data_IF_310435370167
#
_entry.id   IF_310435370167
#
_cell.length_a   1.000
_cell.length_b   1.000
_cell.length_c   1.000
_cell.angle_alpha   90.00
_cell.angle_beta   90.00
_cell.angle_gamma   90.00
#
_symmetry.space_group_name_H-M   'P 1'
#
loop_
_entity.id
_entity.type
_entity.pdbx_description
1 polymer ?
#
# COMPACT_ATOMS: atom_id res chain seq x y z
N UNK A 1 -4.51 -13.41 -22.25
CA UNK A 1 -3.85 -14.18 -20.82
C UNK A 1 -3.45 -13.23 -19.83
N UNK A 2 -3.86 -12.94 -18.69
CA UNK A 2 -3.10 -11.95 -18.11
C UNK A 2 -2.20 -12.07 -17.45
N UNK A 3 -0.36 -11.58 -17.88
CA UNK A 3 0.69 -11.38 -17.45
C UNK A 3 0.28 -12.26 -15.87
N UNK A 4 0.60 -12.97 -15.21
CA UNK A 4 1.85 -12.90 -13.96
C UNK A 4 1.74 -11.88 -13.50
N UNK A 5 1.33 -11.30 -12.43
CA UNK A 5 0.98 -10.54 -11.53
C UNK A 5 2.36 -10.14 -10.79
N UNK A 6 3.25 -9.50 -11.71
CA UNK A 6 4.80 -9.06 -11.14
C UNK A 6 4.47 -8.24 -9.85
N UNK A 7 4.06 -8.53 -8.13
CA UNK A 7 3.97 -7.85 -7.46
C UNK A 7 5.29 -7.56 -6.96
N UNK A 8 5.71 -6.48 -6.11
CA UNK A 8 6.66 -6.08 -5.65
C UNK A 8 7.13 -7.49 -4.06
N UNK A 9 8.12 -8.06 -3.69
CA UNK A 9 7.73 -8.91 -2.42
C UNK A 9 9.04 -9.03 -2.17
N UNK A 10 9.38 -8.15 -0.95
CA UNK A 10 10.41 -7.79 -0.37
C UNK A 10 11.20 -9.50 0.32
N UNK A 11 12.23 -9.81 1.12
CA UNK A 11 12.73 -10.24 2.02
C UNK A 11 13.23 -9.78 2.96
N UNK A 12 13.89 -8.74 2.70
CA UNK A 12 14.44 -7.99 3.88
C UNK A 12 14.08 -6.23 3.62
N UNK A 13 14.17 -5.75 4.83
CA UNK A 13 14.26 -4.23 4.64
C UNK A 13 15.36 -3.47 3.47
N UNK A 14 14.54 -2.88 2.76
CA UNK A 14 14.98 -1.84 1.16
C UNK A 14 14.75 -0.31 1.31
N UNK A 15 15.92 -0.08 1.04
CA UNK A 15 15.63 1.77 1.36
C UNK A 15 17.00 2.27 2.10
N UNK A 16 16.92 3.71 2.56
CA UNK A 16 17.94 4.06 3.45
C UNK A 16 18.60 3.61 4.58
N UNK A 17 19.34 3.22 4.58
CA UNK A 17 20.59 2.82 5.77
C UNK A 17 20.29 0.85 6.20
N UNK A 18 19.38 0.44 5.21
CA UNK A 18 18.56 -1.20 5.45
C UNK A 18 19.77 -2.21 4.84
N UNK A 19 19.25 -3.38 5.21
CA UNK A 19 19.78 -4.43 4.53
C UNK A 19 20.31 -4.40 2.95
N UNK A 20 19.48 -3.67 2.36
CA UNK A 20 19.27 -3.47 1.24
C UNK A 20 20.00 -4.55 0.25
N UNK A 21 19.34 -6.06 0.33
CA UNK A 21 19.41 -7.04 -0.28
C UNK A 21 19.24 -6.84 -1.76
N UNK A 22 20.28 -7.24 -2.73
CA UNK A 22 20.10 -6.54 -4.23
C UNK A 22 19.06 -6.90 -5.19
N UNK A 23 18.69 -8.36 -4.50
CA UNK A 23 17.29 -8.62 -5.53
C UNK A 23 16.48 -7.66 -5.26
N UNK A 24 16.18 -7.55 -3.51
CA UNK A 24 15.15 -6.65 -2.83
C UNK A 24 15.06 -5.08 -3.72
N UNK A 25 16.62 -4.62 -3.77
CA UNK A 25 16.51 -2.93 -4.25
C UNK A 25 16.47 -3.10 -5.36
N UNK A 26 16.96 -4.21 -6.50
CA UNK A 26 16.25 -4.26 -8.02
C UNK A 26 14.98 -4.53 -8.09
N UNK A 27 14.16 -5.20 -7.00
CA UNK A 27 12.93 -5.33 -7.41
C UNK A 27 12.15 -4.25 -6.47
N UNK A 28 12.57 -3.33 -5.83
CA UNK A 28 12.00 -2.14 -5.23
C UNK A 28 12.19 -0.82 -6.47
N UNK A 29 13.22 -1.00 -7.42
CA UNK A 29 13.67 0.06 -8.23
C UNK A 29 12.54 0.00 -9.64
N UNK A 30 12.33 -1.23 -10.20
CA UNK A 30 11.94 -1.53 -10.88
C UNK A 30 10.04 -1.39 -10.95
N UNK A 31 9.86 -1.73 -9.60
CA UNK A 31 8.65 -1.40 -8.92
C UNK A 31 8.04 0.41 -8.80
N UNK A 32 8.93 1.15 -8.59
CA UNK A 32 9.13 2.26 -8.49
C UNK A 32 9.29 3.17 -9.57
N UNK A 33 9.73 2.46 -10.90
CA UNK A 33 9.90 2.80 -12.07
C UNK A 33 8.67 2.61 -12.77
N UNK A 34 8.03 1.38 -12.89
CA UNK A 34 7.14 0.77 -13.57
C UNK A 34 5.50 1.34 -12.68
N UNK A 35 5.34 1.92 -11.55
CA UNK A 35 4.46 2.97 -11.24
C UNK A 35 4.45 4.16 -11.76
N UNK A 36 5.63 4.53 -12.35
CA UNK A 36 5.72 6.25 -12.57
C UNK A 36 6.58 6.83 -11.18
N UNK A 37 6.36 6.41 -10.45
CA UNK A 37 7.16 6.98 -9.12
C UNK A 37 8.01 7.96 -9.24
N UNK A 38 8.60 7.45 -9.89
CA UNK A 38 10.00 8.98 -11.00
C UNK A 38 10.68 8.12 -11.87
N UNK A 39 10.92 9.05 -13.28
CA UNK A 39 12.01 8.38 -13.70
C UNK A 39 13.61 9.06 -13.72
N UNK A 40 14.16 7.61 -13.67
CA UNK A 40 15.73 7.50 -13.24
C UNK A 40 16.48 8.19 -14.06
N UNK A 41 17.22 8.92 -13.68
CA UNK A 41 18.27 10.28 -13.94
C UNK A 41 19.31 8.82 -15.45
N UNK A 42 19.69 9.45 -16.39
CA UNK A 42 20.39 9.16 -17.48
C UNK A 42 21.74 7.72 -16.88
N UNK A 43 22.32 7.90 -16.01
CA UNK A 43 23.22 7.00 -15.48
C UNK A 43 22.58 5.56 -14.81
N UNK A 44 21.47 5.91 -14.23
CA UNK A 44 20.36 4.35 -13.80
C UNK A 44 19.78 4.33 -14.74
N UNK A 45 18.99 4.73 -16.23
CA UNK A 45 18.04 4.78 -16.57
C UNK A 45 17.94 3.25 -17.52
N UNK A 46 19.11 2.41 -17.60
CA UNK A 46 19.30 1.34 -18.38
C UNK A 46 19.07 -0.09 -17.76
N UNK A 47 18.57 0.11 -16.87
CA UNK A 47 18.51 -1.36 -15.74
C UNK A 47 18.30 -0.79 -14.48
N UNK A 48 17.16 -1.35 -13.91
CA UNK A 48 16.78 -2.05 -12.18
C UNK A 48 18.26 -1.41 -11.31
N UNK A 49 18.11 -0.84 -10.56
CA UNK A 49 19.61 -0.66 -9.53
C UNK A 49 19.52 -2.03 -8.60
N UNK A 50 20.86 -2.64 -8.33
CA UNK A 50 20.91 -3.56 -7.54
C UNK A 50 21.62 -2.89 -5.91
N UNK A 51 21.65 -1.43 -5.87
CA UNK A 51 22.29 -0.84 -4.96
C UNK A 51 20.81 0.17 -4.47
N UNK A 52 20.97 0.71 -3.29
CA UNK A 52 20.32 2.16 -3.34
C UNK A 52 20.99 3.25 -3.88
N UNK A 53 20.11 3.91 -4.67
CA UNK A 53 20.91 5.47 -5.21
C UNK A 53 19.90 5.97 -4.76
N UNK A 54 20.50 7.31 -4.51
CA UNK A 54 19.98 8.96 -4.27
C UNK A 54 19.08 9.13 -4.54
N UNK A 55 18.28 8.90 -5.94
CA UNK A 55 17.47 9.40 -7.00
C UNK A 55 16.28 8.36 -6.33
N UNK A 56 16.65 7.10 -6.18
CA UNK A 56 15.33 5.85 -5.75
C UNK A 56 14.72 6.14 -4.21
N UNK A 57 15.88 6.80 -4.00
CA UNK A 57 15.84 6.88 -2.29
C UNK A 57 14.61 8.34 -2.08
N UNK A 58 15.38 9.11 -2.64
CA UNK A 58 13.92 10.28 -2.79
C UNK A 58 12.78 9.95 -3.90
N UNK A 59 12.85 8.92 -4.28
CA UNK A 59 11.33 8.90 -5.03
C UNK A 59 10.63 7.85 -4.33
N UNK A 60 11.00 6.86 -3.35
CA UNK A 60 11.02 6.52 -2.18
C UNK A 60 9.98 7.13 -1.26
N UNK A 61 10.47 8.45 -0.60
CA UNK A 61 10.35 9.27 -0.11
C UNK A 61 8.85 9.98 -0.11
N UNK A 62 9.31 10.59 -1.29
CA UNK A 62 8.11 11.32 -2.33
C UNK A 62 7.10 10.20 -2.62
N UNK A 63 6.73 9.26 -2.85
CA UNK A 63 5.72 8.09 -2.40
C UNK A 63 5.22 8.10 -1.17
N UNK A 64 6.24 7.67 -0.02
CA UNK A 64 5.66 7.82 1.01
C UNK A 64 4.69 8.98 1.54
N UNK A 65 5.41 10.22 1.21
CA UNK A 65 4.52 11.24 1.43
C UNK A 65 3.03 11.41 0.83
N UNK A 66 3.06 11.08 -0.63
CA UNK A 66 1.98 11.49 -1.05
C UNK A 66 1.14 10.24 -0.99
N UNK A 67 1.36 9.81 -0.31
CA UNK A 67 0.70 7.89 0.03
C UNK A 67 0.35 8.10 1.93
N UNK A 68 0.67 9.34 2.43
CA UNK A 68 0.23 9.62 3.99
C UNK A 68 1.19 8.30 4.74
N UNK A 69 2.23 7.88 4.24
CA UNK A 69 2.98 7.14 4.99
C UNK A 69 3.86 7.82 5.95
N UNK A 70 5.10 7.09 6.45
CA UNK A 70 5.97 7.42 7.42
C UNK A 70 7.18 7.68 6.07
N UNK A 71 7.70 9.00 6.41
CA UNK A 71 8.51 9.24 5.30
C UNK A 71 9.89 9.21 6.30
N UNK A 72 10.18 7.67 5.75
CA UNK A 72 11.40 7.38 5.93
C UNK A 72 12.73 6.60 5.44
N UNK A 73 12.07 6.38 3.72
CA UNK A 73 13.09 6.13 2.93
C UNK A 73 13.50 4.45 2.91
N UNK A 74 12.55 3.82 3.73
CA UNK A 74 12.79 2.65 2.97
C UNK A 74 11.63 1.76 2.96
N UNK A 75 11.29 0.52 2.42
CA UNK A 75 10.30 -0.42 2.65
C UNK A 75 10.97 -1.80 3.65
N UNK A 76 9.87 -2.24 4.61
CA UNK A 76 9.56 -3.04 4.83
C UNK A 76 9.06 -4.36 4.03
N UNK A 77 9.44 -5.87 4.19
CA UNK A 77 8.99 -6.86 3.73
C UNK A 77 7.49 -6.96 4.01
N UNK A 78 6.37 -7.22 3.67
CA UNK A 78 5.01 -7.49 4.20
C UNK A 78 4.60 -5.92 4.73
N UNK A 79 5.65 -4.94 5.04
CA UNK A 79 5.34 -3.53 5.41
C UNK A 79 4.30 -2.50 4.75
N UNK A 80 3.89 -1.27 4.96
CA UNK A 80 2.88 -0.25 4.71
C UNK A 80 3.34 0.51 3.11
N UNK A 81 4.43 0.71 3.18
CA UNK A 81 4.97 1.17 1.98
C UNK A 81 5.15 -0.19 0.60
N UNK A 82 5.62 -1.31 1.07
CA UNK A 82 5.19 -2.27 -0.09
C UNK A 82 3.91 -2.65 -0.85
N UNK A 83 3.11 -2.67 0.44
CA UNK A 83 1.57 -2.74 0.18
C UNK A 83 1.39 -1.68 -0.67
N UNK A 84 1.83 -0.45 -0.52
CA UNK A 84 0.92 1.01 -0.92
C UNK A 84 1.83 0.99 -2.35
N UNK A 85 2.97 0.36 -2.59
CA UNK A 85 3.68 0.12 -4.36
C UNK A 85 2.85 -1.15 -5.07
N UNK A 86 2.34 -2.15 -4.24
CA UNK A 86 1.58 -3.25 -4.86
C UNK A 86 -0.25 -2.95 -5.32
N UNK A 87 -0.64 -2.07 -4.08
CA UNK A 87 -1.68 -1.21 -4.92
C UNK A 87 -2.09 -0.74 -6.19
N UNK A 88 -0.62 0.40 -6.13
CA UNK A 88 -0.14 1.07 -7.90
C UNK A 88 0.24 -0.11 -9.01
N UNK A 89 1.03 -0.90 -8.47
CA UNK A 89 1.34 -1.99 -9.58
C UNK A 89 -0.19 -2.66 -10.03
N UNK A 90 -1.32 -2.92 -9.39
CA UNK A 90 -2.83 -3.66 -9.01
C UNK A 90 -3.24 -2.98 -10.17
N UNK A 91 -2.85 -1.74 -10.72
CA UNK A 91 -4.01 -1.01 -10.90
C UNK A 91 -5.16 -0.69 -10.03
N UNK A 92 -5.40 -0.96 -8.88
CA UNK A 92 -6.59 -0.97 -8.16
C UNK A 92 -6.64 0.29 -7.78
N UNK A 93 -8.27 0.79 -7.75
CA UNK A 93 -8.42 1.99 -7.02
C UNK A 93 -8.18 2.38 -5.83
N UNK A 94 -7.83 3.24 -5.83
CA UNK A 94 -7.44 3.64 -4.35
C UNK A 94 -8.57 3.44 -3.28
N UNK A 95 -7.56 2.68 -2.54
CA UNK A 95 -8.99 1.69 -1.29
C UNK A 95 -8.53 0.10 -1.19
N UNK A 96 -8.29 -0.59 -2.16
CA UNK A 96 -7.89 -1.91 -2.40
C UNK A 96 -6.85 -3.03 -1.79
N UNK A 97 -6.33 -1.92 -1.21
CA UNK A 97 -4.91 -1.85 -0.13
C UNK A 97 -5.20 -3.36 0.27
N UNK A 98 -6.12 -4.25 0.76
CA UNK A 98 -6.00 -4.92 1.64
C UNK A 98 -6.40 -6.75 1.62
N UNK A 99 -6.82 -6.72 0.17
CA UNK A 99 -6.73 -8.43 0.11
C UNK A 99 -5.60 -8.99 0.02
N UNK A 100 -4.77 -8.70 0.84
CA UNK A 100 -3.40 -10.11 0.87
C UNK A 100 -4.26 -11.02 2.21
N UNK A 101 -4.25 -10.63 3.19
CA UNK A 101 -4.65 -11.39 4.10
C UNK A 101 -6.12 -11.27 3.83
N UNK A 102 -7.50 -12.40 3.70
CA UNK A 102 -9.00 -12.39 3.52
C UNK A 102 -9.52 -11.89 4.79
N UNK A 103 -10.60 -10.51 4.73
CA UNK A 103 -10.90 -10.21 6.16
C UNK A 103 -11.34 -10.92 6.86
N UNK A 104 -10.96 -10.48 8.52
CA UNK A 104 -11.27 -11.77 9.32
C UNK A 104 -13.04 -11.53 9.31
N UNK A 105 -13.93 -12.77 9.34
CA UNK A 105 -15.27 -12.48 9.70
C UNK A 105 -15.50 -11.64 11.02
N UNK A 106 -16.90 -10.63 10.62
CA UNK A 106 -17.24 -10.23 11.43
C UNK A 106 -17.38 -10.79 12.86
N UNK A 107 -17.45 -10.57 13.93
CA UNK A 107 -17.76 -11.35 15.00
C UNK A 107 -19.24 -10.53 15.76
N UNK A 108 -19.51 -9.52 15.24
CA UNK A 108 -20.58 -8.80 15.54
C UNK A 108 -21.55 -7.82 14.71
N UNK A 109 -22.56 -6.96 14.80
CA UNK A 109 -22.87 -6.23 13.78
C UNK A 109 -22.00 -4.74 13.33
N UNK A 110 -22.04 -4.32 12.34
CA UNK A 110 -21.59 -2.99 12.06
C UNK A 110 -22.72 -2.25 11.35
N UNK A 111 -22.86 -0.78 11.84
CA UNK A 111 -23.72 0.67 11.20
C UNK A 111 -24.63 0.74 12.45
N UNK A 112 -25.41 2.12 11.44
CA UNK A 112 -25.53 3.26 12.75
C UNK A 112 -27.17 2.39 13.80
N UNK A 113 -26.25 2.44 15.10
CA UNK A 113 -27.06 2.00 16.35
C UNK A 113 -26.82 -0.31 16.19
N UNK A 114 -26.07 -0.54 15.72
CA UNK A 114 -25.23 -1.62 15.93
C UNK A 114 -23.80 -1.98 17.01
N UNK A 115 -23.60 -2.80 17.05
CA UNK A 115 -22.66 -3.10 17.93
C UNK A 115 -21.76 -2.72 17.97
N UNK A 116 -21.08 -2.44 16.67
CA UNK A 116 -19.76 -1.35 16.23
C UNK A 116 -18.78 -1.76 16.75
N UNK A 117 -18.34 -3.15 16.93
CA UNK A 117 -16.89 -3.45 17.80
C UNK A 117 -16.18 -3.19 16.85
N UNK A 118 -15.08 -2.49 17.42
CA UNK A 118 -13.51 -1.73 16.38
C UNK A 118 -13.16 -2.38 15.39
N UNK A 119 -12.88 -3.63 15.68
CA UNK A 119 -12.12 -4.84 15.03
C UNK A 119 -13.14 -4.97 13.51
N UNK A 120 -14.89 -5.03 13.55
CA UNK A 120 -15.38 -5.43 12.84
C UNK A 120 -15.87 -4.02 11.96
N UNK A 121 -16.24 -2.78 12.21
CA UNK A 121 -16.14 -1.82 11.96
C UNK A 121 -14.76 -1.45 11.31
N UNK A 122 -13.88 -1.45 11.59
CA UNK A 122 -12.51 -1.53 10.79
C UNK A 122 -12.16 -2.68 9.63
N UNK A 123 -12.71 -3.58 9.68
CA UNK A 123 -12.70 -5.00 8.69
C UNK A 123 -13.72 -4.29 7.54
N UNK A 124 -15.25 -3.49 8.01
CA UNK A 124 -15.80 -2.78 6.73
C UNK A 124 -15.48 -1.74 6.00
N UNK A 125 -14.66 -1.20 6.84
CA UNK A 125 -14.46 0.09 6.31
C UNK A 125 -12.99 -0.27 4.85
N UNK A 126 -12.20 -1.30 5.64
CA UNK A 126 -11.14 -1.96 4.65
C UNK A 126 -11.80 -2.16 3.47
N UNK A 127 -13.21 -3.02 3.64
CA UNK A 127 -13.28 -3.79 2.81
C UNK A 127 -14.33 -2.53 1.64
N UNK A 128 -15.04 -1.74 2.02
CA UNK A 128 -15.69 -0.62 1.31
C UNK A 128 -14.89 0.30 0.96
N UNK A 129 -13.55 0.79 1.55
CA UNK A 129 -12.16 0.97 0.60
C UNK A 129 -11.84 0.51 -0.70
N UNK A 130 -11.76 -0.71 -0.29
CA UNK A 130 -11.39 -1.73 -1.04
C UNK A 130 -12.08 -1.98 -1.97
N UNK A 131 -13.95 -1.89 -2.18
CA UNK A 131 -14.60 -1.89 -3.39
C UNK A 131 -14.68 -0.14 -3.58
N UNK A 132 -14.18 0.31 -3.27
CA UNK A 132 -14.07 1.88 -3.69
C UNK A 132 -15.51 3.32 -3.53
N UNK A 133 -16.01 2.10 -2.42
CA UNK A 133 -17.24 2.79 -2.28
C UNK A 133 -17.26 3.57 -0.81
N UNK A 134 -16.06 3.58 0.31
CA UNK A 134 -15.67 4.57 1.10
C UNK A 134 -14.15 5.45 0.03
N UNK A 135 -14.44 6.87 0.01
CA UNK A 135 -13.09 7.52 -0.24
C UNK A 135 -12.37 7.46 0.54
N UNK A 136 -11.84 7.11 1.61
CA UNK A 136 -11.16 6.91 2.86
C UNK A 136 -9.35 6.75 2.29
N UNK A 137 -8.13 6.73 2.99
CA UNK A 137 -7.55 6.21 2.66
C UNK A 137 -7.02 4.98 2.91
N UNK A 138 -7.52 3.52 2.46
CA UNK A 138 -7.33 2.78 3.64
C UNK A 138 -6.02 2.14 4.22
N UNK A 139 -5.23 3.04 4.34
CA UNK A 139 -3.51 3.02 5.27
C UNK A 139 -4.24 4.20 6.25
N UNK A 140 -4.64 4.96 6.07
CA UNK A 140 -5.63 6.17 7.64
C UNK A 140 -6.19 4.64 8.18
N UNK A 141 -5.57 4.56 9.21
CA UNK A 141 -5.94 3.32 10.56
C UNK A 141 -7.62 3.12 10.43
N UNK A 142 -7.76 1.83 10.01
CA UNK A 142 -9.51 1.75 10.18
C UNK A 142 -9.63 2.02 11.70
N UNK A 143 -10.27 3.52 12.01
CA UNK A 143 -10.16 3.59 13.67
C UNK A 143 -11.07 3.17 14.48
N UNK A 144 -11.86 1.75 13.75
CA UNK A 144 -12.46 1.27 14.90
C UNK A 144 -14.18 2.06 14.93
N UNK A 145 -14.07 3.14 14.69
CA UNK A 145 -15.50 4.00 14.99
C UNK A 145 -16.32 4.36 13.64
N UNK A 146 -17.74 4.24 14.10
CA UNK A 146 -18.68 3.96 13.16
C UNK A 146 -18.44 5.42 12.46
N UNK A 147 -18.60 6.14 11.70
CA UNK A 147 -19.16 7.31 11.42
C UNK A 147 -19.82 8.46 10.16
N UNK A 148 -20.43 8.46 9.33
CA UNK A 148 -21.48 8.99 8.36
C UNK A 148 -21.07 8.95 7.14
N UNK A 149 -20.08 8.56 7.04
CA UNK A 149 -19.62 8.41 5.37
C UNK A 149 -19.54 6.61 5.74
N UNK A 150 -18.91 6.23 6.85
CA UNK A 150 -18.99 4.92 6.39
C UNK A 150 -20.44 4.33 6.68
N UNK A 151 -21.27 4.89 7.34
CA UNK A 151 -22.88 4.41 7.41
C UNK A 151 -23.30 4.56 5.85
N UNK A 152 -22.88 5.62 5.36
CA UNK A 152 -23.57 6.03 4.09
C UNK A 152 -23.10 5.15 2.95
N UNK A 153 -21.71 4.67 3.20
CA UNK A 153 -21.12 3.76 1.99
C UNK A 153 -21.92 2.10 2.51
N UNK A 154 -22.30 2.01 3.86
CA UNK A 154 -22.68 0.45 3.80
C UNK A 154 -24.25 0.90 3.24
N UNK A 155 -24.72 1.66 3.36
CA UNK A 155 -26.24 1.73 2.80
C UNK A 155 -26.32 1.70 0.75
N UNK A 156 -25.39 1.83 0.35
CA UNK A 156 -25.30 1.91 -1.22
C UNK A 156 -25.27 0.49 -1.30
#
# INVERSE_FOLDING_TARGET
MRDPLDLLTLHAPAGNGQANDPADIAALDASLRRIEAYTPPPEYAAEPQRYPTAPMIRALERFQERHGLKIDGYANPGGPTERAINNRLLAKPRGAGLLFDPPAPLGGTVGNGFDNRPGDVATVQRLLGATGDLPEDPFDRPRGYIDENTTNAIKG
#
